data_IF_105352025162
#
_entry.id   IF_105352025162
#
_cell.length_a   1.000
_cell.length_b   1.000
_cell.length_c   1.000
_cell.angle_alpha   90.00
_cell.angle_beta   90.00
_cell.angle_gamma   90.00
#
_symmetry.space_group_name_H-M   'P 1'
#
loop_
_entity.id
_entity.type
_entity.pdbx_description
1 polymer ?
#
# COMPACT_ATOMS: atom_id res chain seq x y z
N UNK A 1 -1.41 9.74 -11.45
CA UNK A 1 -1.73 8.91 -10.56
C UNK A 1 -0.93 7.47 -10.80
N UNK A 2 -0.42 6.41 -9.81
CA UNK A 2 0.25 5.65 -10.15
C UNK A 2 -0.84 4.37 -9.72
N UNK A 3 -0.97 3.57 -10.80
CA UNK A 3 -2.04 2.64 -10.81
C UNK A 3 -0.69 1.10 -10.02
N UNK A 4 -0.67 0.18 -9.20
CA UNK A 4 0.14 -1.01 -9.11
C UNK A 4 -1.02 -2.17 -8.44
N UNK A 5 -0.37 -3.28 -9.02
CA UNK A 5 -1.16 -4.69 -8.70
C UNK A 5 -0.50 -5.34 -7.65
N UNK A 6 -1.27 -5.85 -6.93
CA UNK A 6 -0.96 -6.40 -5.58
C UNK A 6 -1.53 -7.19 -5.26
N UNK A 7 -1.22 -8.36 -4.59
CA UNK A 7 -2.26 -9.55 -3.61
C UNK A 7 -2.23 -8.84 -2.64
N UNK A 8 -4.04 -9.58 -2.66
CA UNK A 8 -4.22 -8.67 -1.23
C UNK A 8 -3.87 -9.81 -0.05
N UNK A 9 -3.13 -9.23 1.32
CA UNK A 9 -2.89 -10.68 2.06
C UNK A 9 -3.79 -11.10 2.72
N UNK A 10 -5.02 -10.80 3.08
CA UNK A 10 -6.22 -10.70 3.83
C UNK A 10 -6.83 -12.09 2.82
N UNK A 11 -7.31 -11.77 1.48
CA UNK A 11 -8.06 -12.61 0.92
C UNK A 11 -7.42 -13.39 -0.35
N UNK A 12 -6.14 -13.01 0.06
CA UNK A 12 -5.66 -13.59 -1.81
C UNK A 12 -5.80 -13.25 -3.06
N UNK A 13 -6.75 -12.29 -3.43
CA UNK A 13 -7.34 -11.77 -4.29
C UNK A 13 -6.16 -10.57 -5.19
N UNK A 14 -6.17 -10.37 -5.81
CA UNK A 14 -5.52 -9.32 -6.97
C UNK A 14 -6.26 -8.00 -6.76
N UNK A 15 -5.94 -6.82 -6.27
CA UNK A 15 -6.33 -5.43 -6.03
C UNK A 15 -5.34 -4.62 -6.82
N UNK A 16 -6.17 -3.63 -7.09
CA UNK A 16 -5.40 -2.30 -7.78
C UNK A 16 -5.16 -1.20 -7.00
N UNK A 17 -4.03 -0.77 -6.40
CA UNK A 17 -3.37 0.45 -5.75
C UNK A 17 -3.37 1.39 -6.69
N UNK A 18 -4.02 2.53 -6.51
CA UNK A 18 -4.50 3.57 -6.77
C UNK A 18 -3.73 4.23 -5.74
N UNK A 19 -2.12 5.10 -6.26
CA UNK A 19 -1.59 5.68 -5.46
C UNK A 19 -1.61 7.24 -6.08
N UNK A 20 -1.97 8.25 -4.86
CA UNK A 20 -1.86 9.05 -5.46
C UNK A 20 -0.44 9.68 -5.73
N UNK A 21 0.01 10.90 -6.83
CA UNK A 21 0.94 11.27 -6.56
C UNK A 21 1.62 11.95 -5.45
N UNK A 22 0.82 12.80 -5.24
CA UNK A 22 1.29 13.66 -3.96
C UNK A 22 1.13 13.19 -2.99
N UNK A 23 0.91 11.73 -2.51
CA UNK A 23 1.33 11.10 -1.48
C UNK A 23 2.92 10.44 -1.39
N UNK A 24 3.11 10.67 -2.16
CA UNK A 24 5.05 10.14 -2.66
C UNK A 24 5.57 12.08 -2.22
N UNK A 25 5.01 12.87 -2.66
CA UNK A 25 5.60 13.88 -2.56
C UNK A 25 5.73 14.00 -1.16
N UNK A 26 4.61 13.98 -0.39
CA UNK A 26 4.30 14.54 0.74
C UNK A 26 5.20 13.51 1.96
N UNK A 27 5.94 12.99 1.07
CA UNK A 27 6.34 11.73 2.55
C UNK A 27 7.16 12.17 2.69
N UNK A 28 7.71 12.08 4.34
CA UNK A 28 8.91 12.73 5.40
C UNK A 28 10.08 11.68 5.09
N UNK A 29 9.57 10.42 4.68
CA UNK A 29 10.61 9.40 4.95
C UNK A 29 10.12 8.12 4.23
N UNK A 30 10.92 7.21 3.80
CA UNK A 30 10.95 5.93 2.92
C UNK A 30 11.33 4.69 3.68
N UNK A 31 11.02 3.81 3.09
CA UNK A 31 9.80 3.54 3.23
C UNK A 31 8.46 4.15 3.65
N UNK A 32 7.74 4.41 3.12
CA UNK A 32 6.38 5.18 3.18
C UNK A 32 5.42 4.22 3.11
N UNK A 33 4.17 3.98 4.18
CA UNK A 33 3.88 2.75 4.31
C UNK A 33 2.08 3.75 4.33
N UNK A 34 1.44 3.04 3.40
CA UNK A 34 -0.01 3.61 2.90
C UNK A 34 -1.01 2.38 3.04
N UNK A 35 -2.24 3.02 3.68
CA UNK A 35 -3.38 2.55 4.59
C UNK A 35 -3.70 1.67 2.81
N UNK A 36 -4.34 0.36 2.69
CA UNK A 36 -5.03 0.21 1.25
C UNK A 36 -6.44 -0.51 1.32
N UNK A 37 -7.52 0.21 1.14
CA UNK A 37 -8.72 -0.10 1.59
C UNK A 37 -9.30 -1.43 0.49
N UNK A 38 -9.46 -2.62 0.51
CA UNK A 38 -10.05 -3.47 -0.31
C UNK A 38 -11.58 -4.33 0.15
N UNK A 39 -12.20 -3.49 -0.22
CA UNK A 39 -13.89 -4.01 -0.25
C UNK A 39 -14.26 -3.62 0.94
N UNK A 40 -14.11 -4.66 1.71
CA UNK A 40 -14.67 -4.59 3.50
C UNK A 40 -13.31 -5.10 4.22
N UNK A 41 -12.20 -4.72 4.01
CA UNK A 41 -11.16 -4.94 4.79
C UNK A 41 -10.38 -4.28 4.02
N UNK A 42 -8.92 -3.98 5.11
CA UNK A 42 -7.53 -3.17 4.43
C UNK A 42 -6.52 -3.94 4.62
N UNK A 43 -5.49 -3.58 4.41
CA UNK A 43 -3.96 -3.66 4.47
C UNK A 43 -3.44 -2.85 3.72
N UNK A 44 -1.56 -2.54 4.16
CA UNK A 44 -0.81 -1.99 4.25
C UNK A 44 0.28 -2.40 3.10
N UNK A 45 1.00 -1.31 2.43
CA UNK A 45 1.72 -1.54 1.57
C UNK A 45 2.76 -0.24 1.81
N UNK A 46 3.95 -0.84 1.82
CA UNK A 46 5.29 0.26 1.81
C UNK A 46 5.74 0.55 0.51
N UNK A 47 5.60 1.81 0.37
CA UNK A 47 6.26 2.37 -0.82
C UNK A 47 7.63 2.74 -0.46
N UNK A 48 8.80 3.12 -2.02
CA UNK A 48 10.22 3.90 -2.23
C UNK A 48 9.51 5.13 -2.70
N UNK A 49 11.06 5.73 -3.19
CA UNK A 49 10.36 7.25 -3.21
C UNK A 49 10.27 7.53 -4.80
N UNK A 50 10.21 5.97 -5.81
CA UNK A 50 9.83 5.71 -6.58
C UNK A 50 7.79 5.40 -6.72
N UNK A 51 7.51 4.83 -5.55
CA UNK A 51 6.15 4.48 -5.73
C UNK A 51 6.09 3.00 -6.28
N UNK A 52 7.09 2.16 -5.94
CA UNK A 52 7.20 1.22 -5.94
C UNK A 52 6.95 0.17 -4.93
N UNK A 53 6.00 -0.83 -4.74
CA UNK A 53 5.70 -1.69 -3.48
C UNK A 53 6.75 -2.14 -3.18
N UNK A 54 7.44 -2.06 -2.04
CA UNK A 54 8.77 -3.22 -1.51
C UNK A 54 7.80 -3.70 -0.93
N UNK A 55 7.27 -4.01 -0.03
CA UNK A 55 6.48 -4.52 0.96
C UNK A 55 5.39 -4.52 0.98
N UNK A 56 4.06 -5.57 1.36
CA UNK A 56 2.84 -5.86 1.52
C UNK A 56 2.71 -6.66 2.55
N UNK A 57 2.18 -5.72 3.97
CA UNK A 57 1.88 -6.22 5.65
C UNK A 57 0.53 -6.46 5.70
N UNK A 58 0.45 -7.48 6.71
CA UNK A 58 -0.79 -7.64 6.86
C UNK A 58 -1.34 -6.63 8.07
N UNK A 59 -2.38 -6.37 7.66
CA UNK A 59 -3.37 -5.25 8.98
C UNK A 59 -2.64 -5.58 10.42
N UNK A 60 -2.53 -6.97 11.29
CA UNK A 60 -2.07 -7.54 12.58
C UNK A 60 -0.61 -7.18 12.33
N UNK A 61 0.16 -7.11 11.60
CA UNK A 61 1.55 -6.65 11.82
C UNK A 61 1.62 -5.05 12.24
N UNK A 62 0.74 -4.13 11.61
CA UNK A 62 1.08 -2.89 11.55
C UNK A 62 0.08 -2.33 12.84
N UNK A 63 -1.42 -3.04 13.39
CA UNK A 63 -2.20 -2.26 14.32
C UNK A 63 -2.46 -3.54 15.81
N UNK A 64 -1.41 -4.48 15.47
CA UNK A 64 -1.06 -5.20 16.72
C UNK A 64 -0.33 -5.11 17.90
#
# INVERSE_FOLDING_TARGET
MLDRYADCPVCGNKTVLRIPENIIEDADRFPFTVKVIHKDHHFYVNLDSRGWVTDILHPEMVEG
#
